data_IF_773287400233
#
_entry.id   IF_773287400233
#
_cell.length_a   1.000
_cell.length_b   1.000
_cell.length_c   1.000
_cell.angle_alpha   90.00
_cell.angle_beta   90.00
_cell.angle_gamma   90.00
#
_symmetry.space_group_name_H-M   'P 1'
#
loop_
_entity.id
_entity.type
_entity.pdbx_description
1 polymer ?
#
# COMPACT_ATOMS: atom_id res chain seq x y z
N UNK A 1 -15.75 10.33 6.24
CA UNK A 1 -15.49 9.95 5.46
C UNK A 1 -14.76 10.73 4.86
N UNK A 2 -12.82 10.36 4.99
CA UNK A 2 -12.09 10.97 4.05
C UNK A 2 -11.95 11.02 2.89
N UNK A 3 -12.66 11.95 1.96
CA UNK A 3 -11.74 12.55 0.65
C UNK A 3 -10.27 13.06 -0.14
N UNK A 4 -9.76 13.22 -0.83
CA UNK A 4 -8.80 13.61 -1.83
C UNK A 4 -9.36 14.83 -2.90
N UNK A 5 -9.11 15.83 -2.93
CA UNK A 5 -9.65 16.36 -3.79
C UNK A 5 -8.86 16.58 -5.13
N UNK A 6 -9.20 16.15 -6.12
CA UNK A 6 -8.20 15.76 -7.53
C UNK A 6 -8.90 17.25 -8.34
N UNK A 7 -9.77 17.75 -8.15
CA UNK A 7 -10.27 19.67 -9.05
C UNK A 7 -10.42 20.38 -7.66
N UNK A 8 -10.23 21.83 -8.32
CA UNK A 8 -10.79 22.68 -7.55
C UNK A 8 -12.33 22.91 -7.66
N UNK A 9 -12.50 23.25 -5.82
CA UNK A 9 -14.02 23.17 -5.26
C UNK A 9 -14.04 24.60 -4.99
N UNK A 10 -15.68 25.29 -4.47
CA UNK A 10 -15.62 26.06 -3.79
C UNK A 10 -15.09 25.96 -2.16
N UNK A 11 -15.30 24.78 -1.57
CA UNK A 11 -14.73 24.50 -0.73
C UNK A 11 -13.41 23.92 -0.35
N UNK A 12 -12.58 23.44 -1.30
CA UNK A 12 -11.96 22.46 -1.71
C UNK A 12 -10.78 22.93 -2.49
N UNK A 13 -9.26 22.58 -2.58
CA UNK A 13 -7.93 22.92 -3.54
C UNK A 13 -7.96 21.41 -3.87
N UNK A 14 -7.02 21.69 -4.96
CA UNK A 14 -6.72 20.22 -5.52
C UNK A 14 -5.37 19.42 -5.00
N UNK A 15 -5.33 18.55 -4.23
CA UNK A 15 -4.58 17.74 -2.92
C UNK A 15 -5.60 17.69 -1.72
N UNK A 16 -6.57 18.96 -1.36
CA UNK A 16 -6.85 18.66 0.22
C UNK A 16 -7.40 17.77 0.49
N UNK A 17 -7.43 17.01 1.81
CA UNK A 17 -7.93 15.81 2.35
C UNK A 17 -9.07 16.72 3.12
N UNK A 18 -10.41 17.17 2.77
CA UNK A 18 -11.16 17.08 3.98
C UNK A 18 -12.43 16.01 4.47
N UNK A 19 -12.52 15.56 5.57
CA UNK A 19 -13.80 14.96 5.74
C UNK A 19 -15.51 14.92 5.56
N UNK A 20 -15.79 14.65 4.71
CA UNK A 20 -17.28 14.26 4.38
C UNK A 20 -18.11 13.41 4.86
N UNK A 21 -19.57 13.22 4.58
CA UNK A 21 -20.34 12.57 4.89
C UNK A 21 -20.41 11.58 3.81
N UNK A 22 -20.98 10.09 3.78
CA UNK A 22 -20.79 8.96 3.29
C UNK A 22 -21.46 9.22 1.62
N UNK A 23 -22.34 9.84 1.57
CA UNK A 23 -23.11 10.30 0.58
C UNK A 23 -22.76 11.46 -0.25
N UNK A 24 -22.35 12.49 0.11
CA UNK A 24 -21.13 13.60 -0.64
C UNK A 24 -20.06 12.71 -1.10
N UNK A 25 -19.16 12.04 -0.34
CA UNK A 25 -18.27 10.79 -0.46
C UNK A 25 -18.37 10.72 -2.15
N UNK A 26 -19.08 9.70 -2.25
CA UNK A 26 -19.92 8.69 -3.07
C UNK A 26 -20.26 9.65 -4.45
N UNK A 27 -21.02 10.81 -4.18
CA UNK A 27 -21.20 11.42 -5.29
C UNK A 27 -19.94 12.21 -5.90
N UNK A 28 -18.93 12.58 -5.03
CA UNK A 28 -17.42 13.34 -5.11
C UNK A 28 -16.19 12.15 -6.13
N UNK A 29 -16.62 11.09 -6.00
CA UNK A 29 -16.25 9.72 -5.91
C UNK A 29 -16.68 9.47 -7.87
N UNK A 30 -17.85 8.98 -7.47
CA UNK A 30 -18.52 9.14 -8.62
C UNK A 30 -18.32 10.01 -9.88
N UNK A 31 -18.04 11.48 -9.16
CA UNK A 31 -18.48 12.51 -10.41
C UNK A 31 -16.84 12.51 -10.73
N UNK A 32 -16.11 11.97 -10.13
CA UNK A 32 -14.19 12.34 -10.64
C UNK A 32 -13.53 13.16 -9.93
N UNK A 33 -13.94 13.76 -9.07
CA UNK A 33 -13.65 15.20 -8.65
C UNK A 33 -12.75 14.76 -7.18
N UNK A 34 -13.21 13.85 -6.24
CA UNK A 34 -12.37 13.53 -5.48
C UNK A 34 -12.29 12.03 -5.60
N UNK A 35 -10.73 11.49 -4.66
CA UNK A 35 -10.95 9.86 -4.21
C UNK A 35 -11.24 9.72 -3.22
N UNK A 36 -11.27 8.39 -2.91
CA UNK A 36 -11.27 7.63 -1.29
C UNK A 36 -9.93 7.96 -0.47
N UNK A 37 -9.59 8.62 0.47
CA UNK A 37 -8.69 9.25 0.69
C UNK A 37 -8.57 7.93 1.99
N UNK A 38 -7.28 6.60 1.81
CA UNK A 38 -6.82 5.98 3.22
C UNK A 38 -5.17 6.74 3.20
N UNK A 39 -5.69 6.88 4.60
CA UNK A 39 -4.62 7.51 5.31
C UNK A 39 -3.61 6.28 5.36
N UNK A 40 -2.46 6.33 4.84
CA UNK A 40 -1.41 5.67 4.80
C UNK A 40 -0.64 5.78 6.13
N UNK A 41 -0.51 4.63 6.63
CA UNK A 41 -0.21 4.67 8.35
C UNK A 41 1.41 3.92 8.44
N UNK A 42 2.31 4.76 8.83
CA UNK A 42 3.90 3.96 8.50
C UNK A 42 4.03 3.77 9.81
N UNK A 43 4.71 2.44 9.98
CA UNK A 43 5.36 1.51 10.92
C UNK A 43 6.03 2.73 12.03
N UNK A 44 5.97 2.54 13.20
CA UNK A 44 6.62 4.04 13.74
C UNK A 44 7.29 3.01 15.22
N UNK A 45 8.37 3.46 15.34
CA UNK A 45 9.04 2.74 16.37
C UNK A 45 8.48 3.44 18.40
N UNK A 46 8.78 3.07 19.43
CA UNK A 46 8.27 3.01 20.40
C UNK A 46 8.73 4.78 20.01
N UNK A 47 10.03 5.38 19.78
CA UNK A 47 10.02 6.66 20.01
C UNK A 47 9.26 7.79 18.95
N UNK A 48 8.28 7.19 18.42
CA UNK A 48 7.12 7.63 17.44
C UNK A 48 7.96 8.36 16.11
N UNK A 49 9.07 7.75 15.61
CA UNK A 49 10.09 7.99 14.38
C UNK A 49 9.71 6.89 13.44
N UNK A 50 9.57 6.84 12.02
CA UNK A 50 8.90 6.05 11.76
C UNK A 50 9.85 5.08 11.03
N UNK A 51 9.93 4.02 11.08
CA UNK A 51 10.69 2.91 10.32
C UNK A 51 10.98 2.79 9.09
N UNK A 52 12.08 2.45 8.55
CA UNK A 52 12.50 2.53 7.53
C UNK A 52 13.01 1.12 6.47
N UNK A 53 12.65 0.40 5.40
CA UNK A 53 13.27 -1.03 5.20
C UNK A 53 14.71 -0.97 5.16
N UNK A 54 15.76 -1.36 4.88
CA UNK A 54 17.19 -1.96 4.79
C UNK A 54 17.30 -1.16 3.07
N UNK A 55 16.08 -0.62 2.48
CA UNK A 55 16.93 0.40 0.97
C UNK A 55 16.45 2.04 1.63
N UNK A 56 16.06 2.15 2.52
CA UNK A 56 15.93 3.67 3.01
C UNK A 56 14.31 3.98 2.61
N UNK A 57 13.56 3.13 2.41
CA UNK A 57 12.49 3.44 2.00
C UNK A 57 11.43 3.20 3.53
N UNK A 58 10.41 4.16 3.91
CA UNK A 58 9.18 4.14 4.68
C UNK A 58 8.51 2.75 4.41
N UNK A 59 8.49 2.21 5.85
CA UNK A 59 7.12 0.91 5.46
C UNK A 59 6.03 1.46 6.31
N UNK A 60 4.88 0.83 4.97
CA UNK A 60 3.62 1.10 5.39
C UNK A 60 3.32 0.74 5.85
N UNK A 61 2.23 0.42 6.93
CA UNK A 61 0.97 -0.39 7.72
C UNK A 61 0.14 -0.93 6.69
N UNK A 62 -0.38 -1.60 6.53
CA UNK A 62 -1.93 -1.85 5.55
C UNK A 62 -2.16 -2.00 4.43
N UNK A 63 -1.00 -1.89 3.73
CA UNK A 63 -1.23 -1.73 1.93
C UNK A 63 -0.46 -3.45 2.05
N UNK A 64 -1.50 -4.23 1.21
CA UNK A 64 -0.27 -5.29 0.68
C UNK A 64 0.30 -4.82 -0.35
N UNK A 65 1.67 -4.81 0.22
CA UNK A 65 2.65 -4.53 -0.29
C UNK A 65 2.93 -5.42 -1.72
N UNK A 66 2.52 -4.99 -3.29
CA UNK A 66 2.92 -5.41 -3.61
C UNK A 66 4.06 -6.24 -4.16
N UNK A 67 4.85 -6.85 -2.95
CA UNK A 67 6.14 -7.23 -3.43
C UNK A 67 6.10 -8.09 -4.51
N UNK A 68 7.47 -7.90 -5.21
CA UNK A 68 7.79 -8.55 -7.04
C UNK A 68 7.57 -9.65 -5.85
N UNK A 69 7.43 -11.06 -6.75
CA UNK A 69 6.92 -11.83 -6.37
C UNK A 69 8.43 -12.97 -5.95
N UNK A 70 8.87 -12.89 -4.47
CA UNK A 70 10.38 -13.16 -3.98
C UNK A 70 10.59 -14.50 -5.05
N UNK A 71 11.45 -14.69 -5.86
CA UNK A 71 12.65 -15.13 -6.62
C UNK A 71 13.54 -15.98 -5.64
N UNK A 72 12.04 -16.90 -5.23
CA UNK A 72 12.87 -18.07 -3.83
C UNK A 72 13.13 -19.06 -5.12
N UNK A 73 14.37 -18.94 -5.74
CA UNK A 73 15.04 -20.26 -5.93
C UNK A 73 15.47 -21.22 -5.02
N UNK A 74 14.56 -22.10 -4.62
CA UNK A 74 14.88 -23.33 -4.05
C UNK A 74 16.10 -23.97 -4.52
N UNK A 75 16.97 -24.30 -4.59
CA UNK A 75 18.22 -25.12 -4.95
C UNK A 75 17.55 -26.77 -5.52
N UNK A 76 17.13 -26.79 -6.44
CA UNK A 76 16.42 -27.96 -6.72
C UNK A 76 17.93 -29.51 -6.38
N UNK A 77 16.91 -29.90 -5.23
CA UNK A 77 17.79 -30.84 -4.70
C UNK A 77 18.20 -32.16 -5.66
N UNK A 78 19.55 -32.73 -6.43
CA UNK A 78 19.31 -33.78 -7.71
C UNK A 78 19.40 -35.01 -6.44
N UNK A 79 18.33 -35.72 -6.91
CA UNK A 79 18.06 -37.19 -6.34
C UNK A 79 18.59 -37.81 -6.60
N UNK A 80 19.13 -38.43 -5.73
CA UNK A 80 20.79 -39.69 -5.56
C UNK A 80 20.18 -41.02 -6.23
N UNK A 81 21.34 -41.34 -7.00
CA UNK A 81 20.84 -42.62 -8.13
C UNK A 81 21.02 -43.84 -6.62
N UNK A 82 20.05 -44.33 -7.22
CA UNK A 82 20.19 -45.86 -6.14
C UNK A 82 20.85 -46.62 -7.08
N UNK A 83 21.54 -47.56 -6.49
CA UNK A 83 22.25 -48.52 -7.04
C UNK A 83 21.63 -49.82 -7.61
N UNK A 84 22.38 -50.19 -9.12
CA UNK A 84 22.04 -51.12 -10.05
C UNK A 84 22.61 -52.37 -9.88
N UNK A 85 21.60 -53.00 -9.10
CA UNK A 85 22.24 -54.36 -8.77
C UNK A 85 22.10 -55.42 -10.19
N UNK A 86 23.03 -56.24 -10.79
CA UNK A 86 23.25 -57.36 -11.51
C UNK A 86 24.22 -57.97 -11.24
#
# INVERSE_FOLDING_TARGET
MKVKYLKVMHNANVGDVLEVTEFEANILIKTGVAEPFKEVKFLQNLNFTPVVDDYGSLIVLGEKLNLPPTETEAPKQKPTRKPKAK
#
